data_IF_972625211617
#
_entry.id   IF_972625211617
#
_cell.length_a   1.000
_cell.length_b   1.000
_cell.length_c   1.000
_cell.angle_alpha   90.00
_cell.angle_beta   90.00
_cell.angle_gamma   90.00
#
_symmetry.space_group_name_H-M   'P 1'
#
loop_
_entity.id
_entity.type
_entity.pdbx_description
1 polymer ?
#
# COMPACT_ATOMS: atom_id res chain seq x y z
N UNK A 1 -16.55 19.90 18.01
CA UNK A 1 -16.43 19.23 17.51
C UNK A 1 -16.50 18.04 17.79
N UNK A 2 -17.07 18.04 17.89
CA UNK A 2 -17.23 16.91 18.18
C UNK A 2 -17.29 15.68 16.88
N UNK A 3 -17.47 16.30 15.74
CA UNK A 3 -17.06 15.91 14.73
C UNK A 3 -16.38 15.16 14.30
N UNK A 4 -15.35 15.14 14.93
CA UNK A 4 -14.29 14.46 14.62
C UNK A 4 -14.69 12.97 15.57
N UNK A 5 -15.30 12.43 15.86
CA UNK A 5 -15.27 10.91 16.25
C UNK A 5 -16.31 10.28 15.63
N UNK A 6 -16.88 10.75 14.39
CA UNK A 6 -17.51 10.16 13.17
C UNK A 6 -16.03 9.54 12.68
N UNK A 7 -15.50 10.96 12.03
CA UNK A 7 -14.27 10.66 10.74
C UNK A 7 -13.67 9.70 11.48
N UNK A 8 -13.10 9.21 12.40
CA UNK A 8 -12.66 8.09 12.79
C UNK A 8 -12.83 7.07 12.94
N UNK A 9 -14.24 6.82 12.71
CA UNK A 9 -14.80 5.75 12.07
C UNK A 9 -14.93 5.19 11.04
N UNK A 10 -15.03 6.28 10.51
CA UNK A 10 -15.16 6.15 8.43
C UNK A 10 -14.10 6.42 8.03
N UNK A 11 -12.42 6.09 8.83
CA UNK A 11 -11.29 6.27 8.08
C UNK A 11 -11.57 5.17 6.88
N UNK A 12 -11.09 5.57 5.87
CA UNK A 12 -10.20 4.19 5.01
C UNK A 12 -9.01 5.17 4.49
N UNK A 13 -8.52 4.15 4.23
CA UNK A 13 -7.31 4.50 3.43
C UNK A 13 -7.40 4.39 1.50
N UNK A 14 -7.09 5.32 1.13
CA UNK A 14 -7.03 5.27 -0.59
C UNK A 14 -6.16 5.09 -1.40
N UNK A 15 -4.96 4.54 -0.85
CA UNK A 15 -4.02 4.21 -1.40
C UNK A 15 -2.57 4.34 -0.45
N UNK A 16 -1.41 3.84 -1.04
CA UNK A 16 -0.21 3.82 -0.52
C UNK A 16 0.76 4.35 -1.28
N UNK A 17 1.83 5.06 -0.56
CA UNK A 17 2.70 5.30 -1.27
C UNK A 17 4.01 4.57 -1.34
N UNK A 18 4.78 4.10 -1.41
CA UNK A 18 6.19 3.63 -1.60
C UNK A 18 7.45 3.90 -1.81
N UNK A 19 8.50 4.41 -1.02
CA UNK A 19 9.60 5.16 -1.30
C UNK A 19 10.77 4.41 -1.16
N UNK A 20 11.54 4.01 -2.37
CA UNK A 20 12.88 3.38 -1.99
C UNK A 20 14.10 4.59 -1.73
N UNK A 21 15.06 4.63 -1.19
CA UNK A 21 15.94 5.25 -0.36
C UNK A 21 17.18 4.79 -1.19
N UNK A 22 17.12 3.55 -1.70
CA UNK A 22 18.78 3.47 -1.58
C UNK A 22 19.10 3.13 -2.86
N UNK A 23 18.48 4.14 -4.22
CA UNK A 23 19.14 3.58 -5.73
C UNK A 23 20.08 4.20 -5.64
N UNK A 24 20.62 3.25 -6.43
CA UNK A 24 22.52 2.85 -6.53
C UNK A 24 22.38 3.51 -8.39
N UNK A 25 21.93 3.73 -8.96
CA UNK A 25 22.24 3.59 -10.07
C UNK A 25 21.57 4.97 -11.33
N UNK A 26 21.02 5.75 -10.64
CA UNK A 26 20.39 6.82 -11.05
C UNK A 26 18.94 6.88 -11.66
N UNK A 27 18.80 5.24 -12.24
CA UNK A 27 17.75 4.79 -12.73
C UNK A 27 16.56 5.75 -12.29
N UNK A 28 15.06 6.01 -12.61
CA UNK A 28 14.07 6.38 -12.04
C UNK A 28 13.11 5.59 -12.73
N UNK A 29 12.49 5.35 -10.97
CA UNK A 29 11.78 3.70 -11.08
C UNK A 29 10.45 4.75 -10.31
N UNK A 30 9.55 4.02 -11.41
CA UNK A 30 7.92 4.80 -10.42
C UNK A 30 7.12 4.17 -10.93
N UNK A 31 6.33 3.06 -10.04
CA UNK A 31 5.48 2.06 -10.91
C UNK A 31 3.51 2.54 -9.93
N UNK A 32 2.94 2.74 -11.01
CA UNK A 32 1.56 3.08 -10.45
C UNK A 32 0.77 1.79 -10.08
N UNK A 33 0.14 1.28 -9.06
CA UNK A 33 -0.69 0.47 -9.51
C UNK A 33 -2.38 1.05 -8.68
N UNK A 34 -3.21 0.01 -8.84
CA UNK A 34 -4.46 0.61 -8.16
C UNK A 34 -4.62 0.81 -6.67
N UNK A 35 -3.87 0.39 -6.12
CA UNK A 35 -3.84 1.07 -4.55
C UNK A 35 -2.49 1.52 -4.15
N UNK A 36 -1.24 1.66 -5.00
CA UNK A 36 -0.32 1.66 -4.61
C UNK A 36 0.50 2.47 -6.11
N UNK A 37 1.38 3.65 -5.31
CA UNK A 37 2.16 4.50 -5.98
C UNK A 37 4.05 4.34 -5.64
N UNK A 38 4.44 3.76 -6.15
CA UNK A 38 5.76 3.11 -5.84
C UNK A 38 7.18 4.60 -6.47
N UNK A 39 7.77 4.99 -5.80
CA UNK A 39 9.03 5.75 -6.60
C UNK A 39 10.14 5.05 -6.19
N UNK A 40 11.12 5.21 -6.82
CA UNK A 40 12.72 5.22 -6.27
C UNK A 40 12.71 3.88 -6.17
N UNK A 41 14.26 3.78 -5.34
CA UNK A 41 14.87 2.39 -4.66
C UNK A 41 15.88 1.91 -5.75
N UNK A 42 16.91 0.90 -5.16
CA UNK A 42 17.01 0.26 -6.63
C UNK A 42 16.32 -0.41 -6.94
N UNK A 43 16.98 -1.77 -8.29
CA UNK A 43 16.17 -2.56 -9.14
C UNK A 43 15.68 -3.50 -7.65
N UNK A 44 16.26 -3.94 -7.04
CA UNK A 44 15.66 -5.02 -6.19
C UNK A 44 14.70 -4.38 -4.95
N UNK A 45 15.25 -2.77 -4.37
CA UNK A 45 14.50 -2.81 -3.81
C UNK A 45 13.07 -2.25 -4.53
N UNK A 46 12.49 -1.97 -5.84
CA UNK A 46 11.30 -1.57 -6.33
C UNK A 46 10.82 -2.91 -6.56
N UNK A 47 11.45 -3.99 -6.82
CA UNK A 47 10.67 -5.01 -7.30
C UNK A 47 10.15 -5.46 -5.88
N UNK A 48 10.89 -5.49 -5.01
CA UNK A 48 10.21 -5.68 -3.35
C UNK A 48 8.97 -4.84 -3.41
N UNK A 49 8.96 -4.05 -3.56
CA UNK A 49 7.92 -2.93 -3.61
C UNK A 49 6.52 -3.82 -4.29
N UNK A 50 7.02 -3.85 -5.50
CA UNK A 50 5.83 -4.02 -6.25
C UNK A 50 5.71 -5.76 -5.89
N UNK A 51 6.05 -6.34 -5.41
CA UNK A 51 5.51 -7.79 -4.77
C UNK A 51 4.93 -7.57 -3.45
N UNK A 52 5.07 -7.04 -2.87
CA UNK A 52 4.55 -6.50 -1.73
C UNK A 52 3.04 -6.08 -2.03
N UNK A 53 2.77 -4.86 -3.38
CA UNK A 53 1.73 -4.40 -3.85
C UNK A 53 0.52 -5.40 -4.67
N UNK A 54 1.54 -6.62 -5.05
CA UNK A 54 0.77 -7.29 -5.68
C UNK A 54 -0.32 -8.33 -4.78
N UNK A 55 0.84 -8.87 -3.59
CA UNK A 55 0.48 -9.87 -2.39
C UNK A 55 -1.03 -8.96 -1.70
N UNK A 56 -0.50 -7.41 -1.62
CA UNK A 56 -1.74 -6.86 -1.00
C UNK A 56 -2.94 -7.10 -1.37
N UNK A 57 -2.93 -6.72 -2.88
CA UNK A 57 -4.05 -6.72 -4.12
C UNK A 57 -4.76 -8.34 -3.52
N UNK A 58 -3.51 -9.81 -3.59
CA UNK A 58 -4.38 -10.58 -3.54
C UNK A 58 -5.16 -10.91 -1.98
N UNK A 59 -4.55 -10.29 -1.06
CA UNK A 59 -4.54 -10.66 0.22
C UNK A 59 -6.58 -9.85 0.09
N UNK A 60 -6.42 -8.66 -0.32
CA UNK A 60 -7.90 -7.98 -0.18
C UNK A 60 -8.47 -8.61 -1.03
N UNK A 61 -8.43 -9.25 -2.16
CA UNK A 61 -9.23 -9.62 -3.14
C UNK A 61 -9.68 -11.19 -2.74
N UNK A 62 -8.73 -11.99 -1.58
CA UNK A 62 -9.19 -13.07 -0.63
C UNK A 62 -10.67 -12.81 0.42
N UNK A 63 -10.16 -11.47 0.89
CA UNK A 63 -11.46 -10.89 1.63
C UNK A 63 -12.92 -10.65 0.95
N UNK A 64 -12.57 -10.42 -0.66
CA UNK A 64 -13.80 -10.48 -0.75
C UNK A 64 -14.08 -8.79 -0.70
N UNK A 65 -12.99 -8.06 -0.76
CA UNK A 65 -13.39 -6.50 -0.05
C UNK A 65 -12.51 -5.08 -1.45
N UNK A 66 -12.91 -4.61 -1.67
CA UNK A 66 -12.16 -3.36 -2.35
C UNK A 66 -11.33 -2.51 -0.98
N UNK A 67 -10.57 -1.73 -1.70
CA UNK A 67 -9.59 -1.01 -1.00
C UNK A 67 -10.67 -0.35 0.08
N UNK A 68 -11.84 0.37 -0.54
CA UNK A 68 -12.79 1.64 -0.09
C UNK A 68 -13.63 0.93 0.60
N UNK A 69 -13.70 -0.28 0.83
CA UNK A 69 -14.58 -1.18 1.68
C UNK A 69 -13.77 -1.34 2.96
N UNK A 70 -12.72 -1.63 2.61
CA UNK A 70 -12.08 -1.94 4.14
C UNK A 70 -11.81 -0.50 4.95
N UNK A 71 -11.64 -1.04 6.52
CA UNK A 71 -10.91 0.21 7.37
C UNK A 71 -10.02 -0.15 7.25
N UNK A 72 -9.18 2.04 7.69
CA UNK A 72 -8.05 1.80 7.98
C UNK A 72 -7.16 1.00 8.41
N UNK A 73 -7.86 0.15 9.66
CA UNK A 73 -7.34 -0.87 10.70
C UNK A 73 -6.71 -2.12 9.59
N UNK A 74 -8.07 -2.51 8.80
CA UNK A 74 -8.03 -3.86 8.02
C UNK A 74 -6.77 -3.60 7.37
N UNK A 75 -7.04 -2.31 6.00
CA UNK A 75 -6.08 -2.22 5.44
C UNK A 75 -4.90 -2.35 5.41
N UNK A 76 -4.01 -1.44 6.70
CA UNK A 76 -2.78 -1.68 7.73
C UNK A 76 -2.48 -3.01 7.63
N UNK A 77 -3.41 -4.00 8.55
CA UNK A 77 -2.94 -4.97 8.94
C UNK A 77 -3.07 -6.15 7.64
N UNK A 78 -3.59 -5.52 6.42
CA UNK A 78 -3.14 -6.54 4.93
C UNK A 78 -1.93 -6.16 4.70
N UNK A 79 -1.52 -4.76 4.38
CA UNK A 79 0.10 -4.30 4.43
C UNK A 79 0.79 -5.12 4.87
N UNK A 80 0.39 -4.81 6.41
CA UNK A 80 1.55 -5.51 7.12
C UNK A 80 2.07 -7.51 6.65
N UNK A 81 0.74 -7.96 6.51
CA UNK A 81 0.92 -9.38 6.32
C UNK A 81 1.42 -9.12 4.70
N UNK A 82 1.02 -8.40 3.87
CA UNK A 82 2.15 -8.75 2.45
C UNK A 82 3.26 -8.41 2.57
N UNK A 83 4.23 -7.32 3.48
CA UNK A 83 5.25 -6.83 3.65
C UNK A 83 6.15 -8.44 4.21
N UNK A 84 5.45 -9.36 5.51
CA UNK A 84 5.57 -9.96 5.45
C UNK A 84 5.61 -11.75 4.88
N UNK A 85 5.42 -11.76 4.09
CA UNK A 85 5.69 -12.51 2.89
C UNK A 85 6.77 -13.08 2.27
#
# INVERSE_FOLDING_TARGET
MAGKRDDDHERHVRGFLGVGLDNDDGEKRVTRSEHFFLVGGSEETHERMQDTAIRFGEKLKDRGKTLHEASAEEALDLLREALED
#
